data_IF_134183814074
#
_entry.id   IF_134183814074
#
_cell.length_a   1.000
_cell.length_b   1.000
_cell.length_c   1.000
_cell.angle_alpha   90.00
_cell.angle_beta   90.00
_cell.angle_gamma   90.00
#
_symmetry.space_group_name_H-M   'P 1'
#
loop_
_entity.id
_entity.type
_entity.pdbx_description
1 polymer ?
#
# COMPACT_ATOMS: atom_id res chain seq x y z
N UNK A 1 -50.01 74.01 -1.61
CA UNK A 1 -49.97 73.22 -2.60
C UNK A 1 -48.84 72.47 -2.50
N UNK A 2 -48.33 71.40 -1.87
CA UNK A 2 -46.98 71.02 -1.54
C UNK A 2 -46.82 69.66 -2.13
N UNK A 3 -46.23 69.20 -3.12
CA UNK A 3 -45.86 67.95 -3.68
C UNK A 3 -45.25 67.33 -2.76
N UNK A 4 -45.16 65.84 -2.28
CA UNK A 4 -44.14 65.27 -1.81
C UNK A 4 -43.08 64.45 -2.74
N UNK A 5 -41.62 64.85 -1.91
CA UNK A 5 -40.88 64.06 -2.77
C UNK A 5 -41.08 62.73 -2.67
N UNK A 6 -40.60 61.69 -3.74
CA UNK A 6 -40.21 60.30 -3.24
C UNK A 6 -38.94 59.56 -3.69
N UNK A 7 -38.07 59.25 -2.75
CA UNK A 7 -37.58 58.99 -2.47
C UNK A 7 -36.71 57.31 -3.10
N UNK A 8 -35.69 57.07 -4.45
CA UNK A 8 -36.12 55.76 -4.78
C UNK A 8 -35.24 54.70 -3.77
N UNK A 9 -35.71 53.13 -3.75
CA UNK A 9 -35.42 52.39 -2.88
C UNK A 9 -33.83 51.57 -3.04
N UNK A 10 -33.15 51.95 -2.10
CA UNK A 10 -31.99 51.26 -2.00
C UNK A 10 -31.11 49.96 -2.66
N UNK A 11 -30.91 49.36 -3.09
CA UNK A 11 -30.39 47.81 -3.61
C UNK A 11 -30.43 46.91 -2.17
N UNK A 12 -30.38 45.96 -2.72
CA UNK A 12 -30.07 44.92 -1.56
C UNK A 12 -28.98 43.94 -2.15
N UNK A 13 -28.10 44.14 -1.48
CA UNK A 13 -27.01 43.25 -1.93
C UNK A 13 -27.12 42.15 -0.88
N UNK A 14 -27.66 41.02 -1.87
CA UNK A 14 -27.29 39.48 -1.83
C UNK A 14 -26.10 38.84 -1.60
N UNK A 15 -26.16 38.58 0.54
CA UNK A 15 -25.14 37.57 0.37
C UNK A 15 -24.79 36.77 -0.04
N UNK A 16 -24.56 36.51 -0.76
CA UNK A 16 -24.49 35.03 -1.00
C UNK A 16 -23.20 33.66 -0.73
N UNK A 17 -23.37 33.15 -0.09
CA UNK A 17 -22.62 32.42 1.11
C UNK A 17 -21.50 31.52 0.59
N UNK A 18 -20.38 32.12 0.74
CA UNK A 18 -19.06 31.20 0.02
C UNK A 18 -18.98 30.40 1.35
N UNK A 19 -19.67 28.78 0.80
CA UNK A 19 -19.67 27.75 1.73
C UNK A 19 -18.78 26.39 0.60
N UNK A 20 -17.92 26.70 0.68
CA UNK A 20 -17.44 25.69 -0.34
C UNK A 20 -15.67 24.82 -0.60
N UNK A 21 -15.33 25.77 0.56
CA UNK A 21 -13.84 25.23 0.23
C UNK A 21 -12.84 24.41 1.35
N UNK A 22 -13.57 24.28 2.13
CA UNK A 22 -13.23 23.55 3.58
C UNK A 22 -12.79 21.69 3.33
N UNK A 23 -13.54 21.75 2.49
CA UNK A 23 -13.28 19.89 2.47
C UNK A 23 -12.47 19.34 2.06
N UNK A 24 -11.83 20.01 0.84
CA UNK A 24 -10.97 19.56 -0.06
C UNK A 24 -9.47 19.30 0.99
N UNK A 25 -9.08 20.57 1.52
CA UNK A 25 -8.07 20.73 2.27
C UNK A 25 -7.67 19.24 2.97
N UNK A 26 -8.80 19.28 4.28
CA UNK A 26 -8.65 18.43 5.21
C UNK A 26 -7.93 17.25 4.55
N UNK A 27 -8.47 16.34 3.56
CA UNK A 27 -7.95 15.09 3.35
C UNK A 27 -6.51 15.27 2.72
N UNK A 28 -6.36 16.08 1.49
CA UNK A 28 -4.42 16.05 1.31
C UNK A 28 -3.76 16.32 2.80
N UNK A 29 -4.06 17.01 3.75
CA UNK A 29 -3.53 17.27 4.87
C UNK A 29 -3.41 15.32 5.38
N UNK A 30 -4.57 14.89 5.42
CA UNK A 30 -4.31 13.55 6.07
C UNK A 30 -3.46 12.66 5.47
N UNK A 31 -3.33 12.66 4.00
CA UNK A 31 -2.58 11.66 3.09
C UNK A 31 -1.26 12.30 3.65
N UNK A 32 -1.06 13.57 3.51
CA UNK A 32 0.39 13.68 3.61
C UNK A 32 1.44 13.83 5.25
N UNK A 33 0.00 13.45 6.29
CA UNK A 33 0.40 13.16 7.28
C UNK A 33 0.79 11.53 7.80
N UNK A 34 0.09 10.98 6.51
CA UNK A 34 0.58 9.00 6.84
C UNK A 34 1.24 8.80 6.20
N UNK A 35 2.17 9.42 5.12
CA UNK A 35 2.80 9.42 4.01
C UNK A 35 4.43 9.61 4.92
N UNK A 36 4.40 11.30 5.58
CA UNK A 36 5.66 11.37 6.88
C UNK A 36 6.02 10.92 7.80
N UNK A 37 4.52 9.71 8.67
CA UNK A 37 4.75 8.92 9.48
C UNK A 37 5.09 7.03 8.68
N UNK A 38 5.25 6.99 7.91
CA UNK A 38 5.68 5.91 7.37
C UNK A 38 7.34 6.27 6.89
N UNK A 39 7.26 7.17 6.56
CA UNK A 39 8.88 7.30 5.44
C UNK A 39 10.01 7.44 7.04
N UNK A 40 9.48 7.98 7.88
CA UNK A 40 10.17 8.32 8.99
C UNK A 40 10.44 6.49 10.14
N UNK A 41 9.32 6.16 9.86
CA UNK A 41 9.53 4.54 10.28
C UNK A 41 10.29 3.72 9.48
N UNK A 42 10.39 4.00 8.10
CA UNK A 42 11.28 3.04 7.15
C UNK A 42 12.57 3.90 7.32
N UNK A 43 12.88 5.17 7.52
CA UNK A 43 14.29 5.72 8.45
C UNK A 43 14.96 5.16 9.48
N UNK A 44 13.83 4.57 10.21
CA UNK A 44 14.24 4.65 11.53
C UNK A 44 14.80 2.85 11.11
N UNK A 45 13.67 2.56 10.59
CA UNK A 45 14.25 0.73 10.18
C UNK A 45 13.33 0.05 11.41
N UNK A 46 13.82 -1.47 12.06
CA UNK A 46 13.27 -2.19 12.04
C UNK A 46 11.75 -2.47 11.71
N UNK A 47 11.73 -2.24 10.41
CA UNK A 47 10.35 -2.68 9.91
C UNK A 47 10.05 -3.38 8.94
N UNK A 48 9.50 -3.44 8.25
CA UNK A 48 9.12 -4.26 7.03
C UNK A 48 7.87 -3.87 6.21
N UNK A 49 8.27 -3.02 5.18
CA UNK A 49 7.05 -2.16 4.13
C UNK A 49 6.36 -3.39 3.18
N UNK A 50 4.98 -4.40 3.38
CA UNK A 50 4.69 -5.22 3.19
C UNK A 50 3.52 -4.55 1.93
N UNK A 51 3.77 -5.16 1.05
CA UNK A 51 2.67 -4.53 -0.16
C UNK A 51 1.83 -5.68 -1.14
N UNK A 52 0.31 -5.40 -0.32
CA UNK A 52 -0.05 -6.37 -1.60
C UNK A 52 0.51 -5.81 -3.35
N UNK A 53 0.27 -6.83 -4.52
CA UNK A 53 0.87 -6.60 -5.66
C UNK A 53 -0.11 -5.74 -6.32
N UNK A 54 0.51 -4.82 -7.46
CA UNK A 54 -0.32 -3.62 -8.05
C UNK A 54 -1.77 -4.38 -8.64
N UNK A 55 -1.97 -3.43 -9.09
CA UNK A 55 -3.13 -3.83 -9.59
C UNK A 55 -3.78 -5.15 -10.99
N UNK A 56 -3.96 -5.78 -10.25
CA UNK A 56 -4.60 -7.18 -11.09
C UNK A 56 -5.48 -7.52 -11.26
N UNK A 57 -6.58 -7.64 -12.59
CA UNK A 57 -8.06 -7.73 -13.11
C UNK A 57 -8.33 -9.12 -12.48
N UNK A 58 -9.87 -8.89 -11.31
CA UNK A 58 -9.82 -10.46 -10.70
C UNK A 58 -9.52 -10.54 -9.91
N UNK A 59 -10.04 -11.60 -8.84
CA UNK A 59 -10.21 -12.30 -7.94
C UNK A 59 -9.12 -13.25 -7.52
N UNK A 60 -9.23 -14.19 -8.74
CA UNK A 60 -8.70 -15.69 -8.52
C UNK A 60 -7.81 -15.74 -9.74
N UNK A 61 -6.89 -16.70 -9.82
CA UNK A 61 -6.20 -17.02 -10.99
C UNK A 61 -7.05 -18.23 -11.63
N UNK A 62 -7.08 -18.42 -13.48
CA UNK A 62 -7.84 -19.03 -13.81
C UNK A 62 -7.70 -20.63 -13.63
N UNK A 63 -8.57 -21.05 -13.99
CA UNK A 63 -8.44 -22.86 -14.43
C UNK A 63 -7.15 -22.96 -15.04
N UNK A 64 -6.50 -23.81 -14.57
CA UNK A 64 -5.04 -24.36 -14.94
C UNK A 64 -4.15 -23.57 -14.89
N UNK A 65 -4.10 -22.84 -13.48
CA UNK A 65 -3.26 -22.33 -12.99
C UNK A 65 -1.83 -22.95 -12.78
N UNK A 66 -0.52 -22.13 -12.88
CA UNK A 66 0.87 -23.06 -12.61
C UNK A 66 2.03 -21.80 -12.21
N UNK A 67 2.73 -22.09 -11.14
CA UNK A 67 3.42 -21.18 -10.75
C UNK A 67 4.66 -21.49 -11.87
N UNK A 68 5.36 -20.56 -12.08
CA UNK A 68 6.45 -20.23 -13.21
C UNK A 68 5.87 -19.99 -14.49
N UNK A 69 4.76 -20.27 -14.80
CA UNK A 69 3.89 -20.07 -16.42
C UNK A 69 2.97 -18.92 -15.97
N UNK A 70 3.75 -17.69 -16.57
CA UNK A 70 2.86 -16.41 -16.09
C UNK A 70 1.54 -16.23 -16.96
N UNK A 71 1.62 -17.58 -18.46
CA UNK A 71 0.46 -17.09 -19.15
C UNK A 71 -0.69 -17.98 -18.71
N UNK A 72 -0.98 -18.96 -17.69
CA UNK A 72 -1.50 -19.38 -16.66
C UNK A 72 -1.91 -18.58 -15.67
N UNK A 73 -1.53 -17.13 -15.94
CA UNK A 73 -1.71 -16.47 -14.45
C UNK A 73 -2.72 -15.14 -14.84
N UNK A 74 -3.36 -14.45 -13.83
CA UNK A 74 -3.87 -13.64 -13.50
C UNK A 74 -2.91 -12.44 -13.33
N UNK A 75 -2.35 -11.12 -14.31
CA UNK A 75 -1.22 -10.80 -14.33
C UNK A 75 -1.54 -9.18 -14.06
N UNK A 76 -0.46 -8.08 -13.91
CA UNK A 76 -1.26 -6.81 -14.15
C UNK A 76 -1.73 -6.12 -15.26
N UNK A 77 -2.59 -5.96 -14.94
CA UNK A 77 -2.83 -4.30 -15.98
C UNK A 77 -2.10 -3.37 -16.31
N UNK A 78 -2.11 -2.59 -17.37
CA UNK A 78 -1.32 -1.45 -17.42
C UNK A 78 -1.06 0.07 -16.33
N UNK A 79 -2.74 -0.21 -15.71
CA UNK A 79 -2.81 0.80 -14.56
C UNK A 79 -2.08 -0.05 -13.55
N UNK A 80 -2.09 -1.26 -13.26
CA UNK A 80 -1.12 -1.69 -12.14
C UNK A 80 0.55 -1.83 -12.41
N UNK A 81 0.59 -1.75 -13.85
CA UNK A 81 2.15 -1.51 -13.93
C UNK A 81 2.65 -0.06 -13.54
N UNK A 82 2.18 0.78 -13.88
CA UNK A 82 2.02 2.11 -13.64
C UNK A 82 2.12 2.56 -11.95
N UNK A 83 1.04 1.66 -11.43
CA UNK A 83 0.80 1.74 -10.34
C UNK A 83 2.53 1.41 -9.06
N UNK A 84 2.80 0.04 -9.98
CA UNK A 84 3.94 -0.65 -9.27
C UNK A 84 5.22 0.69 -9.51
N UNK A 85 5.28 1.12 -10.28
CA UNK A 85 6.20 2.27 -10.85
C UNK A 85 5.92 3.20 -9.59
N UNK A 86 4.87 3.97 -9.74
CA UNK A 86 4.98 5.21 -8.68
C UNK A 86 5.33 4.58 -7.05
N UNK A 87 4.78 3.42 -6.97
CA UNK A 87 5.90 2.85 -5.60
C UNK A 87 7.36 3.00 -5.41
N UNK A 88 8.03 2.56 -6.62
CA UNK A 88 9.43 2.54 -6.62
C UNK A 88 10.00 4.16 -6.65
N UNK A 89 9.05 4.73 -7.47
CA UNK A 89 9.34 6.59 -7.27
C UNK A 89 9.33 7.22 -6.43
N UNK A 90 8.10 6.65 -5.29
CA UNK A 90 7.96 7.24 -4.26
C UNK A 90 9.04 7.19 -3.00
N UNK A 91 9.63 5.50 -3.19
CA UNK A 91 10.70 5.59 -2.57
C UNK A 91 11.89 5.80 -2.81
N UNK A 92 12.32 6.39 -4.44
CA UNK A 92 13.29 6.86 -4.48
C UNK A 92 13.84 8.48 -5.06
N UNK A 93 12.16 9.17 -4.34
CA UNK A 93 12.15 10.52 -4.04
C UNK A 93 12.77 10.85 -3.49
N UNK A 94 12.56 10.16 -2.03
CA UNK A 94 12.67 10.03 -0.33
C UNK A 94 13.96 9.23 -0.29
N UNK A 95 15.03 8.95 -1.11
CA UNK A 95 16.13 8.15 -1.29
C UNK A 95 15.93 7.20 0.03
N UNK A 96 14.72 6.57 -0.11
CA UNK A 96 14.89 5.14 0.99
C UNK A 96 14.96 3.81 0.69
N UNK A 97 16.43 3.00 0.75
CA UNK A 97 16.67 2.01 0.48
C UNK A 97 16.82 0.84 1.07
N UNK A 98 15.51 -0.11 0.39
CA UNK A 98 15.45 -1.66 1.10
C UNK A 98 17.13 -2.37 1.45
N UNK A 99 16.82 -2.98 2.54
CA UNK A 99 17.90 -3.98 2.93
C UNK A 99 17.82 -5.26 1.79
N UNK A 100 16.47 -5.84 1.81
CA UNK A 100 15.97 -7.14 0.47
C UNK A 100 14.54 -6.59 0.40
N UNK A 101 14.41 -7.08 -1.30
CA UNK A 101 13.58 -6.58 -1.96
C UNK A 101 12.68 -8.66 -1.87
N UNK A 102 12.07 -8.74 -0.85
CA UNK A 102 11.41 -9.77 -1.33
C UNK A 102 9.62 -9.83 -2.00
N UNK A 103 9.41 -10.87 -2.94
CA UNK A 103 8.34 -11.49 -3.92
C UNK A 103 7.61 -13.19 -3.50
N UNK A 104 6.44 -12.79 -3.66
CA UNK A 104 5.81 -13.88 -3.48
C UNK A 104 6.41 -14.74 -5.14
N UNK A 105 6.03 -16.10 -5.42
CA UNK A 105 6.50 -16.49 -6.91
C UNK A 105 5.31 -16.38 -7.75
N UNK A 106 4.33 -15.21 -7.62
CA UNK A 106 3.54 -15.34 -8.18
C UNK A 106 3.65 -14.29 -9.04
N UNK A 107 3.38 -14.25 -10.61
CA UNK A 107 3.75 -13.37 -11.87
C UNK A 107 3.60 -11.79 -11.38
N UNK A 108 2.10 -11.77 -10.87
CA UNK A 108 1.68 -9.91 -10.39
C UNK A 108 2.52 -9.46 -9.33
N UNK A 109 3.35 -9.94 -8.36
CA UNK A 109 3.94 -9.67 -7.12
C UNK A 109 5.25 -9.90 -7.68
N UNK A 110 6.23 -10.67 -8.45
CA UNK A 110 7.17 -10.63 -9.04
C UNK A 110 7.27 -9.04 -9.83
N UNK A 111 6.58 -8.84 -10.72
CA UNK A 111 6.14 -7.96 -11.48
C UNK A 111 5.85 -6.71 -11.13
N UNK A 112 5.17 -6.52 -9.57
CA UNK A 112 5.33 -5.53 -8.84
C UNK A 112 6.41 -5.06 -7.94
N UNK A 113 7.10 -6.27 -7.66
CA UNK A 113 8.37 -6.07 -7.10
C UNK A 113 9.84 -5.51 -8.18
N UNK A 114 10.00 -6.30 -9.16
CA UNK A 114 10.64 -5.80 -10.62
C UNK A 114 10.58 -4.07 -11.03
N UNK A 115 9.01 -3.89 -11.55
CA UNK A 115 8.71 -2.46 -11.79
C UNK A 115 9.09 -1.08 -10.34
N UNK A 116 9.56 -2.02 -9.29
CA UNK A 116 9.81 -0.61 -8.31
C UNK A 116 10.83 -0.72 -7.90
N UNK A 117 11.48 -1.88 -7.66
CA UNK A 117 12.72 -1.80 -7.00
C UNK A 117 13.91 -2.72 -7.87
N UNK A 118 13.71 -3.30 -8.64
CA UNK A 118 14.08 -4.35 -10.03
C UNK A 118 13.91 -5.76 -9.09
N UNK A 119 14.52 -6.76 -9.53
CA UNK A 119 14.93 -8.06 -9.44
C UNK A 119 14.92 -8.26 -7.52
N UNK A 120 13.28 -8.89 -7.59
CA UNK A 120 13.67 -9.23 -5.94
C UNK A 120 13.94 -10.98 -5.91
N UNK A 121 14.21 -11.05 -4.66
CA UNK A 121 14.50 -12.46 -4.23
C UNK A 121 12.91 -12.74 -3.77
N UNK A 122 12.79 -14.29 -4.72
CA UNK A 122 11.41 -15.10 -4.98
C UNK A 122 11.45 -15.59 -3.20
N UNK A 123 10.32 -15.93 -2.43
CA UNK A 123 10.30 -16.08 -1.58
C UNK A 123 8.54 -16.82 -1.63
N UNK A 124 8.90 -17.80 -1.40
CA UNK A 124 7.51 -18.80 -0.98
C UNK A 124 6.51 -19.10 -0.31
N UNK A 125 7.34 -18.02 1.02
CA UNK A 125 5.90 -17.96 1.90
C UNK A 125 5.41 -16.85 2.02
N UNK A 126 5.62 -15.75 1.26
CA UNK A 126 5.04 -14.52 0.43
C UNK A 126 3.54 -15.17 -0.72
N UNK A 127 3.78 -16.30 -0.72
CA UNK A 127 2.49 -17.05 -1.81
C UNK A 127 1.44 -16.96 -1.15
N UNK A 128 0.31 -17.02 -1.83
CA UNK A 128 -0.95 -17.06 -1.47
C UNK A 128 -1.08 -18.30 -1.19
N UNK A 129 -2.07 -18.65 0.17
CA UNK A 129 -2.69 -19.95 0.60
C UNK A 129 -3.98 -20.42 -0.10
N UNK A 130 -4.79 -19.23 -0.93
CA UNK A 130 -5.81 -19.68 -2.32
C UNK A 130 -4.94 -19.78 -3.38
N UNK A 131 -4.84 -20.92 -3.82
CA UNK A 131 -4.17 -21.14 -4.69
C UNK A 131 -3.16 -22.40 -4.87
N UNK A 132 -2.61 -22.88 -3.22
CA UNK A 132 -1.95 -24.25 -3.29
C UNK A 132 -2.76 -24.77 -1.95
N UNK A 133 -1.80 -26.35 -1.65
CA UNK A 133 -2.59 -26.92 -0.50
C UNK A 133 -2.81 -26.21 0.21
N UNK A 134 -4.01 -26.25 1.10
CA UNK A 134 -3.69 -25.48 2.76
C UNK A 134 -2.65 -25.69 3.81
N UNK A 135 -2.13 -26.99 3.54
CA UNK A 135 -1.23 -27.13 4.75
C UNK A 135 -0.20 -26.34 4.64
N UNK A 136 0.14 -25.81 3.40
CA UNK A 136 1.28 -25.07 3.32
C UNK A 136 1.34 -22.81 4.25
N UNK A 137 -0.07 -22.99 3.98
CA UNK A 137 -0.67 -21.42 4.80
C UNK A 137 -0.02 -21.20 6.21
N UNK A 138 -0.07 -22.36 7.29
CA UNK A 138 0.21 -22.27 8.63
C UNK A 138 1.82 -22.02 8.89
N UNK A 139 2.74 -23.01 8.22
CA UNK A 139 3.92 -23.11 7.80
C UNK A 139 4.69 -21.91 7.49
N UNK A 140 4.30 -21.15 6.36
CA UNK A 140 4.16 -19.96 5.59
C UNK A 140 4.01 -19.02 6.43
N UNK A 141 3.39 -18.88 7.43
CA UNK A 141 2.79 -17.41 7.96
C UNK A 141 3.69 -17.85 9.33
N UNK A 142 4.19 -19.08 9.99
CA UNK A 142 5.05 -18.82 11.33
C UNK A 142 6.59 -18.38 10.40
N UNK A 143 6.78 -18.38 9.38
CA UNK A 143 8.11 -18.56 8.74
C UNK A 143 8.08 -16.53 8.80
N UNK A 144 6.70 -16.26 7.88
CA UNK A 144 6.92 -14.88 8.33
C UNK A 144 7.15 -14.13 9.42
N UNK A 145 6.20 -14.70 10.41
CA UNK A 145 6.69 -14.18 11.93
C UNK A 145 7.93 -14.36 12.52
N UNK A 146 8.72 -15.04 11.75
CA UNK A 146 10.18 -15.11 12.18
C UNK A 146 10.91 -13.91 11.52
N UNK A 147 10.42 -13.67 10.36
CA UNK A 147 11.09 -13.09 9.71
C UNK A 147 11.17 -11.75 10.31
N UNK A 148 9.38 -11.23 10.86
CA UNK A 148 9.34 -10.09 10.38
C UNK A 148 10.02 -9.74 12.03
N UNK A 149 10.29 -10.74 12.93
CA UNK A 149 10.84 -10.52 14.40
C UNK A 149 12.23 -10.34 13.71
N UNK A 150 13.09 -10.93 12.98
CA UNK A 150 14.49 -10.86 12.58
C UNK A 150 14.77 -9.25 11.99
N UNK A 151 13.81 -8.85 10.94
CA UNK A 151 13.69 -7.82 10.74
C UNK A 151 13.68 -6.34 11.83
N UNK A 152 12.61 -6.38 12.45
CA UNK A 152 12.21 -5.53 13.51
C UNK A 152 13.46 -5.65 14.51
N UNK A 153 14.42 -6.71 14.79
CA UNK A 153 15.86 -6.55 15.24
C UNK A 153 16.99 -5.59 14.78
N UNK A 154 16.38 -4.96 13.87
CA UNK A 154 17.66 -4.47 12.92
C UNK A 154 17.47 -3.03 12.75
N UNK A 155 17.82 -2.31 13.38
CA UNK A 155 17.76 -0.64 13.38
C UNK A 155 18.14 -0.28 12.49
N UNK A 156 17.94 0.79 11.29
CA UNK A 156 18.63 1.38 10.31
C UNK A 156 18.44 0.56 9.07
N UNK A 157 17.76 -0.23 8.75
CA UNK A 157 17.11 -1.42 7.96
C UNK A 157 15.65 -1.87 8.04
N UNK A 158 15.61 -1.56 6.79
CA UNK A 158 13.64 -2.29 6.72
C UNK A 158 13.80 -3.09 5.04
N UNK A 159 13.25 -3.67 5.22
CA UNK A 159 12.60 -4.97 4.15
C UNK A 159 11.82 -4.46 3.48
N UNK A 160 11.07 -4.59 2.10
CA UNK A 160 10.21 -4.66 1.42
C UNK A 160 9.47 -6.37 0.58
N UNK A 161 8.55 -6.26 0.52
CA UNK A 161 8.03 -7.32 0.89
C UNK A 161 6.58 -7.20 -0.16
N UNK A 162 6.08 -7.78 -1.52
CA UNK A 162 5.33 -8.22 -2.62
C UNK A 162 4.51 -9.32 -2.14
N UNK A 163 3.29 -9.26 -1.85
CA UNK A 163 2.85 -10.33 -1.69
C UNK A 163 1.39 -10.39 -2.21
N UNK A 164 0.21 -11.08 -1.14
CA UNK A 164 -1.51 -10.76 -1.37
C UNK A 164 -2.24 -10.35 -0.48
N UNK A 165 -3.69 -9.72 -0.76
CA UNK A 165 -4.34 -9.93 0.16
C UNK A 165 -4.73 -10.57 1.57
N UNK A 166 -5.08 -11.99 0.88
CA UNK A 166 -4.97 -12.90 1.98
C UNK A 166 -3.79 -13.39 2.69
N UNK A 167 -2.66 -13.08 2.50
CA UNK A 167 -1.65 -13.41 3.16
C UNK A 167 -1.54 -12.16 4.34
N UNK A 168 -1.68 -11.01 3.87
CA UNK A 168 -1.83 -9.73 4.75
C UNK A 168 -2.35 -9.79 5.48
N UNK A 169 -4.18 -10.19 5.44
CA UNK A 169 -4.83 -10.11 6.33
C UNK A 169 -4.82 -11.44 7.36
N UNK A 170 -4.00 -12.94 6.68
CA UNK A 170 -3.90 -13.87 7.92
C UNK A 170 -2.88 -13.14 8.65
N UNK A 171 -1.76 -12.56 8.09
CA UNK A 171 -0.50 -12.00 8.99
C UNK A 171 -0.62 -11.12 10.03
N UNK A 172 -1.42 -10.14 9.72
CA UNK A 172 -1.81 -8.80 10.00
C UNK A 172 -3.04 -8.85 10.64
N UNK A 173 -3.93 -9.30 10.37
CA UNK A 173 -5.45 -9.02 10.70
C UNK A 173 -5.74 -8.11 9.88
N UNK A 174 -5.51 -7.74 8.93
CA UNK A 174 -5.97 -6.33 8.21
C UNK A 174 -6.01 -6.41 6.42
N UNK A 175 -7.09 -6.08 5.90
CA UNK A 175 -7.61 -5.53 4.36
C UNK A 175 -6.69 -4.37 3.82
N UNK A 176 -6.06 -5.04 2.36
CA UNK A 176 -5.40 -4.32 1.53
C UNK A 176 -5.86 -3.94 0.11
N UNK A 177 -5.88 -2.60 -0.49
CA UNK A 177 -6.05 -2.55 -1.65
C UNK A 177 -5.02 -3.16 -2.67
N UNK A 178 -5.23 -2.92 -4.01
CA UNK A 178 -4.12 -3.49 -4.80
C UNK A 178 -3.12 -2.01 -4.61
N UNK A 179 -1.56 -2.11 -4.53
CA UNK A 179 -0.83 -1.48 -4.69
C UNK A 179 -0.20 -0.82 -3.01
N UNK A 180 -1.46 -1.00 -2.29
CA UNK A 180 -1.31 -0.51 -0.76
C UNK A 180 -0.02 -1.57 0.31
N UNK A 181 0.34 -1.09 0.74
CA UNK A 181 1.57 -1.11 1.83
C UNK A 181 1.38 -1.33 3.52
N UNK A 182 1.36 -1.89 4.36
CA UNK A 182 1.47 -1.72 5.76
C UNK A 182 3.30 -1.83 5.77
N UNK A 183 3.30 -1.00 6.58
CA UNK A 183 4.44 -1.03 7.40
C UNK A 183 4.28 -1.47 8.62
N UNK A 184 5.17 -2.78 8.81
CA UNK A 184 4.65 -4.05 10.16
C UNK A 184 6.18 -3.98 10.38
N UNK A 185 5.81 -4.32 11.73
CA UNK A 185 6.74 -4.36 13.16
C UNK A 185 6.46 -5.77 13.90
N UNK A 186 7.28 -6.54 14.56
CA UNK A 186 7.04 -7.65 15.31
C UNK A 186 7.04 -6.93 16.83
N UNK A 187 6.40 -7.21 17.83
CA UNK A 187 6.20 -6.54 19.26
C UNK A 187 7.74 -7.39 20.32
N UNK A 188 7.85 -7.32 20.94
CA UNK A 188 8.28 -7.63 22.39
C UNK A 188 8.13 -9.29 22.10
N UNK A 189 6.62 -9.58 22.23
CA UNK A 189 6.38 -10.84 22.62
C UNK A 189 6.13 -11.17 21.18
N UNK A 190 6.61 -10.07 20.25
CA UNK A 190 6.10 -11.17 18.87
C UNK A 190 4.90 -11.75 17.71
N UNK A 191 4.56 -10.40 18.17
CA UNK A 191 3.01 -9.95 17.69
C UNK A 191 3.08 -9.16 16.41
N UNK A 192 2.52 -9.65 15.56
CA UNK A 192 2.28 -8.81 14.41
C UNK A 192 1.41 -7.41 14.40
N UNK A 193 2.56 -5.90 14.36
CA UNK A 193 1.63 -4.68 14.50
C UNK A 193 1.80 -4.18 13.37
N UNK A 194 0.63 -3.03 12.72
CA UNK A 194 0.62 -2.76 12.14
C UNK A 194 0.73 -1.32 12.03
N UNK A 195 2.33 -0.54 11.81
CA UNK A 195 2.67 0.69 12.46
C UNK A 195 2.09 1.84 11.56
N UNK A 196 1.80 1.94 10.29
CA UNK A 196 1.55 2.34 9.35
C UNK A 196 0.56 2.11 8.19
N UNK A 197 -0.01 2.59 7.44
CA UNK A 197 -0.37 2.62 5.62
C UNK A 197 0.42 3.17 5.11
N UNK A 198 0.64 2.63 3.66
CA UNK A 198 1.33 3.39 2.65
C UNK A 198 0.64 3.50 1.54
N UNK A 199 -0.64 4.47 0.78
CA UNK A 199 -1.28 3.82 0.00
C UNK A 199 -0.90 5.26 -1.51
N UNK A 200 0.05 4.59 -2.03
CA UNK A 200 0.81 5.46 -2.75
C UNK A 200 -0.13 6.13 -4.58
N UNK A 201 -0.28 7.18 -4.46
CA UNK A 201 -1.40 7.23 -5.89
C UNK A 201 -0.78 6.82 -7.30
N UNK A 202 -1.15 6.38 -8.31
CA UNK A 202 -0.70 5.76 -9.49
C UNK A 202 -0.76 6.89 -10.19
#
# INVERSE_FOLDING_TARGET
>A
MAMPSSLPPEPRIARRAVLGAGLAFASLRSWAAQDTGAEALLRKGGVVAAFRHALAPGTFDPPGFRLGDCSTQRNLSEEGRAQARSVGAWFQQRQLQPGKVLSSPWCRCVDSATLAFGTPQVWAALGSPRGSPETTGAAHLRELRTALATASSQPGRFEVWFTHMFVLSDLANTNTSSGEGLILRADRSGNVEVVARLSIPA
#
